data_IF_747766731832
#
_entry.id   IF_747766731832
#
_cell.length_a   1.000
_cell.length_b   1.000
_cell.length_c   1.000
_cell.angle_alpha   90.00
_cell.angle_beta   90.00
_cell.angle_gamma   90.00
#
_symmetry.space_group_name_H-M   'P 1'
#
loop_
_entity.id
_entity.type
_entity.pdbx_description
1 polymer ?
#
# COMPACT_ATOMS: atom_id res chain seq x y z
N UNK A 1 6.48 25.36 -13.33
CA UNK A 1 7.95 25.55 -12.73
C UNK A 1 8.02 23.41 -13.09
N UNK A 2 8.97 23.40 -12.84
CA UNK A 2 10.11 21.81 -12.75
C UNK A 2 9.20 20.97 -11.78
N UNK A 3 9.02 19.35 -12.06
CA UNK A 3 8.19 18.41 -11.02
C UNK A 3 9.00 18.93 -9.81
N UNK A 4 10.77 18.40 -10.02
CA UNK A 4 10.99 18.16 -8.73
C UNK A 4 12.14 20.03 -8.15
N UNK A 5 10.75 20.89 -8.44
CA UNK A 5 11.00 21.64 -7.64
C UNK A 5 10.23 22.16 -6.41
N UNK A 6 11.17 22.11 -5.28
CA UNK A 6 10.48 22.75 -3.96
C UNK A 6 9.95 23.38 -3.70
N UNK A 7 8.61 23.55 -2.91
CA UNK A 7 7.75 24.26 -2.97
C UNK A 7 7.86 25.14 -1.44
N UNK A 8 7.39 26.22 -1.53
CA UNK A 8 6.89 27.40 -0.47
C UNK A 8 6.28 26.85 0.66
N UNK A 9 4.90 26.37 -0.09
CA UNK A 9 3.50 26.38 0.01
C UNK A 9 2.76 26.28 -1.20
N UNK A 10 1.35 25.71 -0.98
CA UNK A 10 0.17 25.20 -1.36
C UNK A 10 -0.54 26.07 -1.25
N UNK A 11 -1.66 26.60 -1.73
CA UNK A 11 -3.03 27.02 -1.47
C UNK A 11 -3.87 26.66 -1.89
N UNK A 12 -4.76 26.33 -1.32
CA UNK A 12 -6.55 26.12 -1.70
C UNK A 12 -7.09 27.15 -1.90
N UNK A 13 -7.69 28.13 -3.15
CA UNK A 13 -8.54 29.29 -2.81
C UNK A 13 -9.75 28.65 -3.32
N UNK A 14 -10.64 28.31 -2.16
CA UNK A 14 -12.31 28.17 -1.93
C UNK A 14 -13.32 29.05 -2.63
N UNK A 15 -13.96 28.71 -3.32
CA UNK A 15 -15.30 29.37 -4.10
C UNK A 15 -15.96 29.70 -2.61
N UNK A 16 -16.44 30.89 -3.17
CA UNK A 16 -17.57 31.44 -1.80
C UNK A 16 -18.69 30.51 -1.14
N UNK A 17 -19.25 29.39 -2.11
CA UNK A 17 -20.05 28.14 -1.53
C UNK A 17 -18.95 27.02 -1.14
N UNK A 18 -17.84 27.18 -0.70
CA UNK A 18 -17.23 26.30 -0.76
C UNK A 18 -17.19 24.67 -1.12
N UNK A 19 -17.86 24.98 -2.69
CA UNK A 19 -17.78 23.56 -3.06
C UNK A 19 -16.96 23.25 -4.17
N UNK A 20 -16.08 24.46 -4.97
CA UNK A 20 -14.67 24.27 -5.47
C UNK A 20 -13.34 24.90 -5.17
N UNK A 21 -12.65 24.45 -5.17
CA UNK A 21 -11.22 24.94 -5.27
C UNK A 21 -10.28 24.86 -6.49
N UNK A 22 -9.43 26.01 -6.30
CA UNK A 22 -8.20 26.28 -6.99
C UNK A 22 -7.28 26.14 -6.54
N UNK A 23 -6.39 25.13 -6.32
CA UNK A 23 -5.03 24.83 -5.94
C UNK A 23 -3.78 25.55 -6.62
N UNK A 24 -2.98 26.42 -5.93
CA UNK A 24 -2.10 27.13 -6.14
C UNK A 24 -0.51 26.34 -6.19
N UNK A 25 0.79 26.35 -6.42
CA UNK A 25 1.36 25.63 -5.68
C UNK A 25 2.80 27.66 -5.95
N UNK A 26 3.37 27.70 -4.80
CA UNK A 26 4.39 28.89 -5.11
C UNK A 26 5.96 28.10 -4.77
N UNK A 27 7.10 28.86 -5.31
CA UNK A 27 8.13 28.15 -5.09
C UNK A 27 8.68 29.74 -5.49
N UNK A 28 9.92 30.05 -4.60
CA UNK A 28 10.74 31.20 -4.65
C UNK A 28 10.42 32.24 -5.98
N UNK A 29 9.21 33.00 -5.23
CA UNK A 29 8.26 34.17 -5.32
C UNK A 29 7.27 33.69 -6.39
N UNK A 30 7.29 32.65 -7.42
CA UNK A 30 6.46 32.24 -8.74
C UNK A 30 5.45 31.41 -7.76
N UNK A 31 4.14 31.85 -8.34
CA UNK A 31 3.12 30.91 -8.35
C UNK A 31 2.50 30.22 -9.69
N UNK A 32 2.24 29.60 -9.63
CA UNK A 32 1.34 28.44 -10.52
C UNK A 32 -0.03 27.68 -10.29
N UNK A 33 -0.83 27.33 -11.14
CA UNK A 33 -2.03 26.78 -10.76
C UNK A 33 -1.44 25.26 -11.39
N UNK A 34 -1.51 24.77 -10.69
CA UNK A 34 -2.02 23.07 -10.43
C UNK A 34 -3.04 22.47 -10.87
N UNK A 35 -4.12 22.94 -10.16
CA UNK A 35 -5.52 21.99 -10.04
C UNK A 35 -6.87 23.02 -9.74
N UNK A 36 -7.78 22.48 -10.59
CA UNK A 36 -9.22 23.51 -9.96
C UNK A 36 -10.41 22.22 -10.20
N UNK A 37 -10.93 22.11 -9.17
CA UNK A 37 -12.17 20.95 -9.03
C UNK A 37 -13.26 21.08 -7.75
N UNK A 38 -13.40 20.24 -7.48
CA UNK A 38 -14.28 19.83 -6.30
C UNK A 38 -13.04 19.98 -4.69
N UNK A 39 -14.10 20.56 -3.80
CA UNK A 39 -13.44 20.63 -2.68
C UNK A 39 -13.30 19.29 -1.94
N UNK A 40 -14.66 18.96 -2.01
CA UNK A 40 -15.10 17.57 -1.65
C UNK A 40 -13.98 16.06 -1.73
N UNK A 41 -13.25 15.84 -2.89
CA UNK A 41 -12.25 14.85 -2.73
C UNK A 41 -11.16 15.35 -2.37
N UNK A 42 -10.37 16.46 -2.11
CA UNK A 42 -9.43 16.75 -1.38
C UNK A 42 -9.65 17.13 0.31
N UNK A 43 -10.81 17.14 1.15
CA UNK A 43 -11.12 17.18 2.26
C UNK A 43 -11.68 15.70 2.60
N UNK A 44 -11.55 14.82 1.79
CA UNK A 44 -12.27 13.57 2.33
C UNK A 44 -10.86 12.79 2.80
N UNK A 45 -9.58 13.45 1.62
CA UNK A 45 -8.30 12.80 1.85
C UNK A 45 -7.38 13.65 2.14
N UNK A 46 -7.50 15.01 3.38
CA UNK A 46 -6.50 15.61 3.47
C UNK A 46 -7.05 16.13 5.06
N UNK A 47 -6.51 15.73 6.19
CA UNK A 47 -7.03 15.95 7.47
C UNK A 47 -6.78 17.48 7.74
N UNK A 48 -5.85 18.13 7.63
CA UNK A 48 -5.56 19.69 7.27
C UNK A 48 -6.46 20.86 6.58
N UNK A 49 -7.04 20.22 5.26
CA UNK A 49 -8.10 20.38 4.32
C UNK A 49 -9.73 20.74 4.81
N UNK A 50 -9.62 19.67 5.92
CA UNK A 50 -11.12 19.40 6.90
C UNK A 50 -10.90 20.18 7.27
N UNK A 51 -10.02 20.18 8.15
CA UNK A 51 -9.76 21.40 9.96
C UNK A 51 -10.01 22.67 9.04
N UNK A 52 -9.48 22.81 8.33
CA UNK A 52 -9.49 24.31 7.87
C UNK A 52 -10.76 24.47 7.58
N UNK A 53 -11.03 23.97 6.51
CA UNK A 53 -12.80 23.97 6.14
C UNK A 53 -13.73 24.27 7.29
N UNK A 54 -13.48 23.53 8.00
CA UNK A 54 -14.72 23.29 9.48
C UNK A 54 -14.39 25.00 10.07
N UNK A 55 -13.36 25.59 10.11
CA UNK A 55 -13.01 27.14 10.55
C UNK A 55 -13.98 27.93 9.30
N UNK A 56 -14.12 27.45 8.42
CA UNK A 56 -15.27 28.62 7.35
C UNK A 56 -13.91 29.34 6.78
N UNK A 57 -12.67 29.57 6.74
CA UNK A 57 -11.42 30.05 5.97
C UNK A 57 -11.77 29.90 4.27
N UNK A 58 -11.69 31.30 3.50
CA UNK A 58 -11.68 31.21 2.33
C UNK A 58 -10.41 30.73 1.44
N UNK A 59 -9.36 30.35 2.11
CA UNK A 59 -8.20 29.70 1.57
C UNK A 59 -7.55 28.45 2.73
N UNK A 60 -7.53 27.65 1.80
CA UNK A 60 -6.40 26.59 3.12
C UNK A 60 -5.14 26.68 2.48
N UNK A 61 -3.78 26.76 3.09
CA UNK A 61 -2.75 26.93 3.27
C UNK A 61 -2.02 25.42 3.33
N UNK A 62 -0.91 24.70 2.52
CA UNK A 62 -0.55 23.87 2.85
C UNK A 62 1.08 24.55 3.22
N UNK A 63 1.80 24.23 4.57
CA UNK A 63 3.06 25.08 4.44
C UNK A 63 3.69 23.48 5.49
N UNK A 64 5.27 23.26 5.09
CA UNK A 64 5.74 22.65 5.84
C UNK A 64 5.96 23.30 7.05
N UNK A 65 6.21 23.46 8.23
CA UNK A 65 6.70 24.08 9.82
C UNK A 65 8.12 23.21 9.74
N UNK A 66 9.05 24.40 9.22
CA UNK A 66 10.60 23.72 9.14
C UNK A 66 10.85 23.42 10.28
N UNK A 67 10.57 23.34 11.54
CA UNK A 67 11.33 23.10 12.58
C UNK A 67 11.09 21.88 13.59
N UNK A 68 10.31 20.80 12.57
CA UNK A 68 10.76 19.19 13.01
C UNK A 68 11.49 18.53 12.15
N UNK A 69 12.20 18.77 11.38
CA UNK A 69 12.75 17.42 11.00
C UNK A 69 14.40 17.79 10.00
N UNK A 70 15.11 17.31 10.67
CA UNK A 70 16.44 17.32 10.24
C UNK A 70 16.66 17.04 8.68
N UNK A 71 16.43 16.69 7.87
CA UNK A 71 16.74 16.33 6.04
C UNK A 71 15.96 18.20 5.84
N UNK A 72 16.76 18.67 4.48
CA UNK A 72 16.00 19.88 3.97
C UNK A 72 15.20 19.23 3.36
N UNK A 73 14.15 19.94 2.99
CA UNK A 73 12.83 20.06 2.12
C UNK A 73 13.39 19.83 1.04
N UNK A 74 13.57 18.04 0.23
CA UNK A 74 13.48 17.78 -0.48
C UNK A 74 12.25 17.15 -1.11
N UNK A 75 11.34 16.65 -0.16
CA UNK A 75 10.09 16.09 -0.75
C UNK A 75 8.76 16.93 -0.92
N UNK A 76 8.37 17.89 -0.41
CA UNK A 76 7.26 18.98 -0.36
C UNK A 76 7.90 19.29 -1.93
N UNK A 77 7.66 18.74 -3.13
CA UNK A 77 8.22 19.53 -4.28
C UNK A 77 6.46 19.90 -5.00
N UNK A 78 6.29 20.51 -6.46
CA UNK A 78 5.78 20.18 -6.89
C UNK A 78 5.03 19.01 -7.52
N UNK A 79 6.22 17.76 -7.98
CA UNK A 79 5.54 16.83 -8.21
C UNK A 79 4.87 15.75 -6.86
N UNK A 80 5.49 16.13 -5.74
CA UNK A 80 4.66 15.17 -4.94
C UNK A 80 3.40 15.79 -5.07
N UNK A 81 2.92 16.91 -4.60
CA UNK A 81 0.96 17.44 -4.72
C UNK A 81 1.02 17.24 -5.85
N UNK A 82 1.77 17.02 -7.07
CA UNK A 82 0.56 16.61 -8.30
C UNK A 82 0.10 15.22 -8.65
N UNK A 83 0.80 14.50 -7.62
CA UNK A 83 0.56 12.92 -7.14
C UNK A 83 -0.02 12.92 -6.51
N UNK A 84 -0.22 13.51 -5.87
CA UNK A 84 -2.00 13.90 -4.69
C UNK A 84 -2.60 14.22 -5.51
N UNK A 85 -2.92 15.12 -6.10
CA UNK A 85 -3.81 15.76 -7.04
C UNK A 85 -4.30 14.72 -7.84
N UNK A 86 -4.01 13.59 -8.56
CA UNK A 86 -4.03 12.31 -9.17
C UNK A 86 -4.85 11.56 -8.31
N UNK A 87 -4.31 11.69 -7.37
CA UNK A 87 -4.74 10.15 -6.10
C UNK A 87 -6.15 10.61 -5.76
N UNK A 88 -6.77 12.24 -5.28
CA UNK A 88 -7.42 12.87 -4.88
C UNK A 88 -8.35 12.38 -6.59
N UNK A 89 -8.15 12.52 -7.81
CA UNK A 89 -9.11 12.37 -9.07
C UNK A 89 -9.01 10.78 -9.29
N UNK A 90 -8.32 10.06 -9.09
CA UNK A 90 -8.34 8.40 -9.16
C UNK A 90 -8.04 7.85 -8.24
N UNK A 91 -8.34 7.37 -6.87
CA UNK A 91 -8.55 7.09 -5.70
C UNK A 91 -8.46 5.67 -5.51
N UNK A 92 -9.31 4.93 -6.75
CA UNK A 92 -9.77 3.19 -7.02
C UNK A 92 -8.65 2.78 -7.57
N UNK A 93 -7.26 3.51 -8.21
CA UNK A 93 -6.26 2.92 -8.75
C UNK A 93 -5.86 2.27 -7.22
N UNK A 94 -5.59 2.83 -6.04
CA UNK A 94 -5.14 2.42 -4.76
C UNK A 94 -5.54 1.61 -4.22
N UNK A 95 -6.82 1.90 -4.44
CA UNK A 95 -7.97 0.81 -3.42
C UNK A 95 -8.05 -0.50 -4.50
N UNK A 96 -8.18 -0.83 -5.30
CA UNK A 96 -7.54 -2.03 -5.95
C UNK A 96 -6.32 -2.76 -5.73
N UNK A 97 -5.41 -1.90 -5.57
CA UNK A 97 -3.99 -2.43 -5.20
C UNK A 97 -4.49 -2.38 -3.55
N UNK A 98 -4.70 -2.26 -2.71
CA UNK A 98 -5.19 -2.45 -1.34
C UNK A 98 -5.87 -3.95 -1.27
N UNK A 99 -7.00 -4.02 -2.14
CA UNK A 99 -7.92 -4.84 -1.88
C UNK A 99 -7.20 -6.74 -2.43
N UNK A 100 -6.38 -6.30 -3.26
CA UNK A 100 -5.50 -7.38 -3.81
C UNK A 100 -4.63 -7.72 -3.11
N UNK A 101 -3.78 -6.91 -2.72
CA UNK A 101 -3.31 -7.10 -1.38
C UNK A 101 -3.56 -7.49 -0.07
N UNK A 102 -4.67 -7.54 0.37
CA UNK A 102 -5.37 -8.01 1.42
C UNK A 102 -5.80 -9.69 1.06
N UNK A 103 -6.43 -9.65 0.09
CA UNK A 103 -6.61 -10.78 -0.26
C UNK A 103 -5.72 -11.97 -0.43
N UNK A 104 -4.60 -11.48 -1.37
CA UNK A 104 -3.24 -12.28 -1.45
C UNK A 104 -3.00 -12.83 0.49
N UNK A 105 -2.55 -11.90 1.20
CA UNK A 105 -2.32 -12.71 2.48
C UNK A 105 -3.44 -13.42 3.19
N UNK A 106 -4.87 -12.62 2.70
CA UNK A 106 -5.64 -14.16 3.37
C UNK A 106 -5.50 -15.47 2.53
N UNK A 107 -5.24 -15.48 1.38
CA UNK A 107 -5.22 -16.82 0.79
C UNK A 107 -3.40 -17.21 1.28
N UNK A 108 -2.70 -16.65 1.07
CA UNK A 108 -1.42 -17.31 1.61
C UNK A 108 -1.78 -17.62 3.36
N UNK A 109 -2.70 -17.02 3.79
CA UNK A 109 -2.70 -16.90 5.52
C UNK A 109 -3.61 -18.51 5.75
N UNK A 110 -4.45 -19.34 4.57
CA UNK A 110 -5.37 -19.84 4.52
C UNK A 110 -4.42 -21.15 4.05
N UNK A 111 -3.94 -21.33 2.47
CA UNK A 111 -3.04 -22.29 2.03
C UNK A 111 -1.84 -22.74 3.36
N UNK A 112 -1.42 -21.63 4.17
CA UNK A 112 -0.11 -22.00 5.26
C UNK A 112 -0.96 -22.82 6.05
N UNK A 113 -2.07 -22.77 6.27
CA UNK A 113 -3.45 -23.35 7.49
C UNK A 113 -3.41 -24.73 7.47
N UNK A 114 -3.96 -24.78 5.74
CA UNK A 114 -4.53 -26.48 4.98
C UNK A 114 -3.10 -26.49 5.02
N UNK A 115 -1.99 -26.25 4.13
CA UNK A 115 -0.86 -27.46 4.39
C UNK A 115 0.13 -28.03 5.28
N UNK A 116 0.15 -26.96 6.41
CA UNK A 116 1.04 -26.97 7.52
C UNK A 116 0.26 -27.75 8.52
N UNK A 117 -1.28 -27.26 8.69
CA UNK A 117 -1.63 -28.11 10.07
C UNK A 117 -3.07 -29.38 9.67
N UNK A 118 -4.01 -28.77 8.84
CA UNK A 118 -5.02 -29.32 8.62
C UNK A 118 -4.36 -31.03 7.88
N UNK A 119 -3.79 -30.84 6.84
CA UNK A 119 -3.64 -32.07 6.22
C UNK A 119 -2.58 -33.10 7.01
N UNK A 120 -1.58 -32.66 7.73
CA UNK A 120 -0.94 -33.35 8.65
C UNK A 120 -1.50 -33.73 9.94
N UNK A 121 -2.09 -33.22 10.65
CA UNK A 121 -3.39 -33.21 11.60
C UNK A 121 -4.60 -34.50 11.20
N UNK A 122 -5.09 -34.15 9.43
CA UNK A 122 -6.14 -35.60 9.26
C UNK A 122 -4.69 -36.58 8.85
N UNK A 123 -4.10 -36.45 8.43
CA UNK A 123 -2.70 -37.58 7.98
C UNK A 123 -2.64 -38.49 9.38
N UNK A 124 -2.65 -37.55 10.37
CA UNK A 124 -2.16 -38.81 12.02
C UNK A 124 -3.47 -39.41 12.72
N UNK A 125 -4.64 -38.71 12.21
CA UNK A 125 -5.95 -38.77 13.24
C UNK A 125 -6.86 -39.91 12.07
N UNK A 126 -7.11 -39.48 10.81
CA UNK A 126 -7.66 -40.14 9.47
C UNK A 126 -6.95 -41.92 9.38
N UNK A 127 -6.41 -42.15 9.97
CA UNK A 127 -5.18 -43.81 10.09
C UNK A 127 -6.10 -44.40 10.31
N UNK A 128 -7.47 -44.59 11.04
CA UNK A 128 -8.24 -45.24 11.93
C UNK A 128 -9.60 -45.35 11.16
N UNK A 129 -9.93 -44.45 10.39
CA UNK A 129 -11.13 -44.37 9.39
C UNK A 129 -10.86 -44.18 7.65
N UNK A 130 -11.33 -45.09 6.86
CA UNK A 130 -10.87 -44.88 5.76
C UNK A 130 -12.03 -43.05 5.24
N UNK A 131 -11.40 -42.88 4.72
CA UNK A 131 -12.42 -41.58 4.57
C UNK A 131 -11.37 -40.98 3.26
N UNK A 132 -10.80 -41.47 2.41
CA UNK A 132 -10.13 -40.93 1.21
C UNK A 132 -11.14 -39.72 0.01
N UNK A 133 -12.37 -39.43 0.36
CA UNK A 133 -13.29 -38.52 -0.50
C UNK A 133 -12.53 -37.26 0.46
N UNK A 134 -12.59 -37.00 1.94
CA UNK A 134 -11.58 -36.39 2.91
C UNK A 134 -10.90 -35.64 2.27
N UNK A 135 -9.66 -36.71 1.80
CA UNK A 135 -8.47 -36.46 1.49
C UNK A 135 -8.51 -35.88 -0.40
N UNK A 136 -9.16 -35.86 -1.04
CA UNK A 136 -9.16 -35.57 -2.53
C UNK A 136 -9.85 -34.28 -1.99
N UNK A 137 -11.07 -33.95 -1.58
CA UNK A 137 -11.93 -32.46 -1.81
C UNK A 137 -10.60 -31.82 -0.76
N UNK A 138 -9.75 -31.96 0.74
CA UNK A 138 -8.45 -30.93 1.13
C UNK A 138 -7.72 -30.48 -0.35
N UNK A 139 -7.16 -31.79 -1.11
CA UNK A 139 -6.25 -31.42 -2.31
C UNK A 139 -7.15 -30.32 -3.28
N UNK A 140 -8.43 -30.76 -3.53
CA UNK A 140 -8.80 -29.80 -4.23
C UNK A 140 -9.32 -28.81 -3.83
N UNK A 141 -9.80 -28.28 -3.01
CA UNK A 141 -9.53 -27.01 -2.16
C UNK A 141 -7.64 -26.11 -2.07
N UNK A 142 -6.93 -26.87 -1.49
CA UNK A 142 -5.60 -26.45 -1.88
C UNK A 142 -5.43 -26.06 -3.64
N UNK A 143 -6.04 -26.56 -4.17
CA UNK A 143 -5.43 -26.33 -6.01
C UNK A 143 -6.44 -25.09 -5.91
N UNK A 144 -7.71 -24.93 -5.72
CA UNK A 144 -8.47 -23.89 -5.77
C UNK A 144 -7.92 -22.69 -5.04
N UNK A 145 -7.14 -22.62 -4.21
CA UNK A 145 -6.59 -22.17 -3.53
C UNK A 145 -5.35 -21.51 -4.27
N UNK A 146 -4.23 -22.06 -4.12
CA UNK A 146 -3.32 -22.07 -5.13
C UNK A 146 -3.82 -21.19 -6.75
N UNK A 147 -4.71 -21.87 -7.75
CA UNK A 147 -5.40 -20.89 -8.67
C UNK A 147 -5.50 -19.72 -8.58
N UNK A 148 -6.79 -19.47 -7.42
CA UNK A 148 -6.86 -18.17 -6.58
C UNK A 148 -5.97 -17.29 -6.65
N UNK A 149 -4.91 -17.80 -5.71
CA UNK A 149 -3.60 -17.20 -5.57
C UNK A 149 -2.56 -16.60 -6.79
N UNK A 150 -2.43 -17.28 -7.70
CA UNK A 150 -2.29 -16.89 -9.12
C UNK A 150 -2.93 -15.93 -9.71
N UNK A 151 -4.08 -15.72 -9.81
CA UNK A 151 -5.09 -15.05 -9.99
C UNK A 151 -4.72 -13.39 -9.49
N UNK A 152 -4.53 -13.14 -8.40
CA UNK A 152 -4.77 -12.44 -7.82
C UNK A 152 -3.60 -11.81 -7.84
N UNK A 153 -2.16 -12.53 -7.78
CA UNK A 153 -1.21 -12.17 -7.63
C UNK A 153 -1.04 -11.46 -9.23
N UNK A 154 -1.77 -11.99 -10.35
CA UNK A 154 -1.10 -11.68 -11.70
C UNK A 154 -2.48 -9.81 -11.23
N UNK A 155 -3.14 -10.34 -10.73
CA UNK A 155 -4.39 -8.76 -10.96
C UNK A 155 -3.66 -7.59 -9.94
N UNK A 156 -2.75 -7.96 -9.13
CA UNK A 156 -1.91 -6.89 -7.96
C UNK A 156 -0.89 -6.56 -9.44
N UNK A 157 -0.25 -7.76 -9.80
CA UNK A 157 0.53 -7.00 -10.76
C UNK A 157 0.07 -5.61 -11.58
N UNK A 158 -0.40 -6.32 -12.05
CA UNK A 158 -1.69 -5.40 -12.77
C UNK A 158 -2.27 -4.06 -12.22
N UNK A 159 -2.19 -3.69 -10.92
CA UNK A 159 -3.05 -2.34 -10.04
C UNK A 159 -2.19 -1.93 -10.41
N UNK A 160 -0.47 -2.23 -9.44
CA UNK A 160 0.65 -1.73 -9.33
C UNK A 160 1.24 -1.20 -10.67
N UNK A 161 1.15 -2.16 -11.71
CA UNK A 161 1.26 -1.25 -13.03
C UNK A 161 0.80 0.33 -13.73
N UNK A 162 -0.51 0.00 -13.34
CA UNK A 162 -1.38 0.87 -13.41
C UNK A 162 -0.67 2.13 -12.02
N UNK A 163 -0.84 2.05 -11.21
CA UNK A 163 -0.22 2.96 -10.12
C UNK A 163 1.08 3.42 -10.15
N UNK A 164 1.86 2.39 -10.61
CA UNK A 164 3.46 3.30 -10.81
C UNK A 164 3.32 4.17 -12.33
N UNK A 165 2.59 3.98 -13.31
CA UNK A 165 2.09 4.51 -14.22
C UNK A 165 1.71 5.89 -14.11
N UNK A 166 0.83 6.40 -12.97
CA UNK A 166 0.09 7.20 -12.26
C UNK A 166 0.80 8.28 -11.50
N UNK A 167 2.37 7.39 -11.67
CA UNK A 167 3.11 8.38 -10.48
C UNK A 167 3.69 8.04 -9.28
N UNK A 168 3.04 7.19 -8.67
CA UNK A 168 3.06 6.45 -7.39
C UNK A 168 4.18 5.15 -7.46
N UNK A 169 5.51 5.35 -7.52
CA UNK A 169 6.48 4.44 -7.62
C UNK A 169 7.81 4.79 -6.77
N UNK A 170 8.27 3.07 -6.68
CA UNK A 170 9.11 3.37 -4.93
C UNK A 170 9.95 4.51 -4.70
N UNK A 171 10.45 5.17 -5.61
CA UNK A 171 11.12 6.05 -5.52
C UNK A 171 10.69 7.35 -4.45
N UNK A 172 8.99 7.46 -5.23
CA UNK A 172 8.31 8.32 -4.69
C UNK A 172 7.56 8.38 -3.20
N UNK A 173 7.86 7.07 -3.46
CA UNK A 173 6.65 6.40 -1.95
C UNK A 173 6.77 7.26 -1.07
N UNK A 174 8.28 7.14 0.04
CA UNK A 174 8.87 7.92 0.56
C UNK A 174 8.57 9.44 0.94
N UNK A 175 8.45 9.97 -0.38
CA UNK A 175 8.07 11.50 -0.51
C UNK A 175 6.56 11.66 -0.32
N UNK A 176 6.03 10.88 -0.75
CA UNK A 176 4.20 10.89 -0.32
C UNK A 176 4.12 10.31 1.13
N UNK A 177 4.64 9.40 1.69
CA UNK A 177 4.80 8.93 2.92
C UNK A 177 4.70 10.23 3.78
N UNK A 178 5.74 11.24 3.53
CA UNK A 178 6.51 12.44 4.85
C UNK A 178 4.97 13.28 3.81
N UNK A 179 4.28 13.90 2.91
CA UNK A 179 3.72 13.79 2.75
C UNK A 179 1.95 13.83 3.23
N UNK A 180 1.79 12.43 3.53
CA UNK A 180 0.53 12.14 4.10
C UNK A 180 0.64 12.67 5.71
N UNK A 181 2.23 12.01 6.24
CA UNK A 181 2.12 12.46 7.81
C UNK A 181 1.76 13.85 7.70
N UNK A 182 2.76 14.57 7.52
CA UNK A 182 2.46 16.09 7.67
C UNK A 182 1.09 16.89 7.31
N UNK A 183 0.33 16.52 6.02
CA UNK A 183 -0.69 17.19 6.12
C UNK A 183 -2.39 16.05 6.94
N UNK A 184 -1.99 14.67 7.29
CA UNK A 184 -3.09 13.82 7.37
C UNK A 184 -3.74 13.09 6.26
N UNK A 185 -2.87 12.84 5.49
CA UNK A 185 -3.75 12.32 4.53
C UNK A 185 -3.38 11.03 4.40
N UNK A 186 -3.88 9.92 5.07
CA UNK A 186 -3.36 8.53 5.56
C UNK A 186 -3.77 7.44 4.52
N UNK A 187 -4.58 7.63 3.68
CA UNK A 187 -5.21 7.00 2.47
C UNK A 187 -4.14 6.52 1.50
N UNK A 188 -3.26 7.87 1.45
CA UNK A 188 -2.08 7.73 0.56
C UNK A 188 -0.77 7.09 1.33
N UNK A 189 -0.86 6.83 2.60
CA UNK A 189 0.20 5.86 3.41
C UNK A 189 -0.26 4.51 3.21
N UNK A 190 -1.51 4.30 2.69
CA UNK A 190 -1.03 2.65 2.42
C UNK A 190 -0.43 1.82 0.98
N UNK A 191 0.82 2.53 0.70
CA UNK A 191 1.40 2.58 -0.34
C UNK A 191 2.78 1.49 0.47
N UNK A 192 2.90 1.93 1.77
CA UNK A 192 3.53 1.30 2.37
C UNK A 192 3.52 -0.56 2.66
N UNK A 193 2.75 -0.87 2.50
CA UNK A 193 1.99 -2.31 2.69
C UNK A 193 2.60 -3.21 1.44
N UNK A 194 2.46 -2.79 0.43
CA UNK A 194 2.39 -2.77 -1.20
C UNK A 194 3.91 -3.02 -1.14
N UNK A 195 4.60 -2.34 -0.95
CA UNK A 195 6.25 -3.05 -1.31
C UNK A 195 7.15 -3.50 -0.09
N UNK A 196 6.64 -3.76 0.64
CA UNK A 196 7.54 -4.30 1.69
C UNK A 196 7.24 -6.12 1.07
N UNK A 197 5.78 -6.22 0.62
CA UNK A 197 5.60 -7.80 -0.33
C UNK A 197 6.33 -7.68 -1.27
N UNK A 198 6.67 -7.04 -2.38
CA UNK A 198 6.83 -6.89 -3.64
C UNK A 198 8.47 -6.66 -3.48
N UNK A 199 9.02 -6.41 -3.03
CA UNK A 199 10.76 -5.97 -2.54
C UNK A 199 11.23 -6.99 -1.63
N UNK A 200 10.36 -7.04 0.07
CA UNK A 200 10.51 -8.50 0.91
C UNK A 200 10.80 -9.60 0.84
N UNK A 201 11.13 -10.09 -0.55
CA UNK A 201 11.67 -12.00 -0.25
C UNK A 201 10.25 -12.82 -1.38
N UNK A 202 10.76 -12.37 -2.13
CA UNK A 202 10.66 -13.87 -3.46
C UNK A 202 12.28 -14.78 -3.34
N UNK A 203 13.04 -14.26 -2.12
CA UNK A 203 14.47 -14.51 -2.31
C UNK A 203 15.41 -14.83 -0.83
N UNK A 204 14.78 -15.20 0.27
CA UNK A 204 15.41 -15.79 0.91
C UNK A 204 14.62 -16.40 2.06
N UNK A 205 12.59 -16.43 2.06
CA UNK A 205 11.87 -17.26 3.15
C UNK A 205 11.68 -19.04 2.39
N UNK A 206 12.04 -18.73 0.87
CA UNK A 206 12.23 -19.89 0.16
C UNK A 206 13.70 -20.75 -0.04
N UNK A 207 14.69 -20.50 0.09
CA UNK A 207 15.84 -21.01 0.25
C UNK A 207 16.26 -21.66 2.14
N UNK A 208 15.62 -21.06 3.07
CA UNK A 208 15.98 -21.60 4.46
C UNK A 208 15.13 -22.75 4.64
N UNK A 209 14.18 -23.10 4.01
CA UNK A 209 13.34 -24.07 4.25
C UNK A 209 13.63 -25.27 3.13
N UNK A 210 14.06 -25.37 2.32
CA UNK A 210 15.10 -26.46 1.22
C UNK A 210 15.96 -27.36 1.75
N UNK A 211 16.79 -26.39 2.98
CA UNK A 211 18.11 -27.08 3.62
C UNK A 211 17.73 -27.63 4.68
N UNK A 212 16.73 -28.17 5.12
CA UNK A 212 16.20 -28.74 6.43
C UNK A 212 15.89 -30.65 6.18
N UNK A 213 15.49 -30.84 4.90
CA UNK A 213 14.99 -31.84 4.61
C UNK A 213 16.05 -33.03 4.00
N UNK A 214 17.10 -32.81 3.94
CA UNK A 214 18.59 -33.81 3.35
C UNK A 214 19.72 -33.24 4.44
N UNK A 215 19.54 -34.27 5.52
CA UNK A 215 20.92 -34.86 5.71
C UNK A 215 21.04 -35.71 7.47
N UNK A 216 20.68 -36.99 7.65
CA UNK A 216 21.61 -37.50 8.43
C UNK A 216 20.99 -38.13 9.38
N UNK A 217 20.39 -39.74 9.89
CA UNK A 217 20.19 -40.30 10.23
C UNK A 217 21.55 -39.95 11.52
N UNK A 218 21.24 -39.49 12.75
CA UNK A 218 21.87 -39.94 14.06
C UNK A 218 21.02 -40.51 15.09
N UNK A 219 21.39 -42.19 15.25
CA UNK A 219 20.90 -42.54 16.24
C UNK A 219 21.34 -42.32 17.69
N UNK A 220 19.91 -41.62 18.42
CA UNK A 220 20.03 -42.03 19.66
C UNK A 220 20.30 -43.03 20.26
N UNK A 221 21.47 -43.20 21.26
CA UNK A 221 21.86 -44.35 22.06
C UNK A 221 21.14 -44.29 23.50
N UNK A 222 20.49 -44.80 24.06
CA UNK A 222 19.67 -44.99 25.47
C UNK A 222 20.95 -45.18 26.26
N UNK A 223 21.27 -44.63 27.28
CA UNK A 223 22.16 -45.22 28.62
C UNK A 223 20.96 -46.05 29.21
N UNK A 224 21.16 -47.31 30.11
CA UNK A 224 20.40 -48.13 30.44
C UNK A 224 21.16 -47.26 32.02
#
# INVERSE_FOLDING_TARGET
>A
MKPNTPLDYAVFQLSPRHSRCELFVSSSGSTEKLASGLVKPFVAHLKVAEEQVAQAVHSIKLEVERHRNANPETWFTKGTLERFVRFVSTPEVLEMVNTFDAEMSQLEGARRIYSQVTLPFLFYNLFIVENACVIIVMKELLRAIDVRLAAVTQDLTTACARASAAGFNPETVSELQLFSDCFGAHRLNLFRCLYIELKGEKSDFWDVVDLQTHKGYKQIVVPM
#
